data_IF_628680042008
#
_entry.id   IF_628680042008
#
_cell.length_a   1.000
_cell.length_b   1.000
_cell.length_c   1.000
_cell.angle_alpha   90.00
_cell.angle_beta   90.00
_cell.angle_gamma   90.00
#
_symmetry.space_group_name_H-M   'P 1'
#
loop_
_entity.id
_entity.type
_entity.pdbx_description
1 polymer ?
#
# COMPACT_ATOMS: atom_id res chain seq x y z
N UNK A 1 4.00 -9.61 -20.72
CA UNK A 1 3.20 -8.44 -20.35
C UNK A 1 3.94 -8.52 -19.25
N UNK A 2 3.46 -6.95 -18.80
CA UNK A 2 4.06 -6.52 -17.77
C UNK A 2 3.57 -6.74 -16.49
N UNK A 3 3.27 -8.10 -15.57
CA UNK A 3 2.55 -8.44 -14.61
C UNK A 3 1.88 -7.22 -13.80
N UNK A 4 1.00 -6.41 -14.38
CA UNK A 4 0.45 -4.93 -13.96
C UNK A 4 -0.80 -5.71 -12.87
N UNK A 5 -0.05 -5.76 -11.52
CA UNK A 5 -1.06 -5.64 -10.58
C UNK A 5 -2.06 -4.53 -10.94
N UNK A 6 -3.95 -4.64 -10.41
CA UNK A 6 -4.36 -3.99 -10.74
C UNK A 6 -4.86 -3.44 -10.18
N UNK A 7 -4.98 -1.78 -10.10
CA UNK A 7 -5.34 -0.89 -8.93
C UNK A 7 -5.66 -0.98 -7.30
N UNK A 8 -6.64 -1.54 -7.77
CA UNK A 8 -7.56 -2.51 -6.61
C UNK A 8 -7.12 -3.42 -5.66
N UNK A 9 -6.14 -3.80 -5.92
CA UNK A 9 -4.89 -4.96 -5.52
C UNK A 9 -3.80 -4.37 -4.82
N UNK A 10 -3.27 -3.32 -5.27
CA UNK A 10 -2.73 -2.13 -4.68
C UNK A 10 -2.69 -1.27 -3.49
N UNK A 11 -4.24 -0.70 -4.00
CA UNK A 11 -5.39 -0.04 -3.12
C UNK A 11 -5.31 -1.19 -1.43
N UNK A 12 -6.43 -2.12 -1.86
CA UNK A 12 -6.19 -3.27 -0.97
C UNK A 12 -5.30 -3.37 -0.11
N UNK A 13 -3.98 -3.59 -0.84
CA UNK A 13 -2.44 -4.30 0.04
C UNK A 13 -2.18 -3.31 0.39
N UNK A 14 -2.38 -1.92 0.33
CA UNK A 14 -1.63 -0.97 0.93
C UNK A 14 -2.51 -0.17 1.89
N UNK A 15 -3.72 -0.50 2.12
CA UNK A 15 -4.65 -0.37 2.97
C UNK A 15 -4.55 -0.77 4.25
N UNK A 16 -4.27 -1.78 3.97
CA UNK A 16 -4.19 -3.58 4.77
C UNK A 16 -2.86 -3.25 5.11
N UNK A 17 -1.68 -2.98 5.10
CA UNK A 17 -0.51 -2.68 5.18
C UNK A 17 -0.61 -1.08 6.41
N UNK A 18 -1.36 -0.44 6.64
CA UNK A 18 -1.71 0.93 6.55
C UNK A 18 -2.58 0.30 7.86
N UNK A 19 -3.50 -0.33 7.72
CA UNK A 19 -4.36 -0.57 8.89
C UNK A 19 -3.67 -1.66 9.87
N UNK A 20 -2.88 -2.73 9.69
CA UNK A 20 -2.00 -3.60 10.24
C UNK A 20 -0.59 -2.52 10.55
N UNK A 21 -0.70 -1.37 10.73
CA UNK A 21 1.34 -0.79 11.06
C UNK A 21 1.35 -0.70 11.72
N UNK A 22 0.42 -0.88 13.48
CA UNK A 22 0.40 -0.24 14.47
C UNK A 22 0.71 -1.70 15.28
N UNK A 23 0.25 -2.65 14.24
CA UNK A 23 0.80 -4.29 15.27
C UNK A 23 2.38 -4.57 15.31
N UNK A 24 2.86 -3.64 13.74
CA UNK A 24 4.27 -3.95 13.45
C UNK A 24 5.13 -2.87 13.86
N UNK A 25 6.56 -3.37 13.72
CA UNK A 25 7.69 -2.31 14.43
C UNK A 25 7.75 -1.26 13.47
N UNK A 26 7.53 -1.86 12.16
CA UNK A 26 8.13 -0.52 10.80
C UNK A 26 7.34 -1.22 9.90
N UNK A 27 7.09 -0.27 8.75
CA UNK A 27 6.53 -0.89 7.19
C UNK A 27 7.10 -1.81 6.89
N UNK A 28 8.59 -2.17 6.76
CA UNK A 28 9.09 -2.92 6.35
C UNK A 28 8.98 -4.45 6.72
N UNK A 29 8.58 -4.43 8.13
CA UNK A 29 7.95 -5.57 8.86
C UNK A 29 6.55 -6.08 8.09
N UNK A 30 5.52 -4.92 8.38
CA UNK A 30 4.83 -5.22 7.60
C UNK A 30 4.32 -5.71 6.22
N UNK A 31 5.37 -5.15 5.61
CA UNK A 31 4.74 -5.36 3.86
C UNK A 31 6.19 -6.52 4.06
N UNK A 32 7.09 -7.36 4.62
CA UNK A 32 7.52 -8.62 4.90
C UNK A 32 6.34 -9.47 4.78
N UNK A 33 5.51 -9.54 5.90
CA UNK A 33 4.62 -10.90 6.38
C UNK A 33 2.96 -10.61 5.71
N UNK A 34 2.72 -9.32 4.93
CA UNK A 34 1.71 -9.14 4.33
C UNK A 34 1.60 -9.56 2.84
N UNK A 35 3.07 -8.71 2.38
CA UNK A 35 3.47 -9.26 0.43
C UNK A 35 3.02 -10.44 0.31
N UNK A 36 3.99 -11.78 0.74
CA UNK A 36 3.74 -13.09 0.30
C UNK A 36 2.08 -13.57 0.53
N UNK A 37 1.11 -12.99 1.40
CA UNK A 37 -0.15 -13.43 1.89
C UNK A 37 -0.69 -12.68 0.39
N UNK A 38 -0.55 -12.11 0.19
CA UNK A 38 -1.44 -11.55 -1.28
C UNK A 38 -0.81 -12.04 -2.52
N UNK A 39 0.67 -12.37 -2.45
CA UNK A 39 0.73 -12.79 -3.62
C UNK A 39 1.71 -11.37 -4.15
N UNK A 40 2.19 -10.50 -3.68
CA UNK A 40 2.82 -9.67 -3.58
C UNK A 40 3.88 -9.26 -2.85
N UNK A 41 5.20 -8.73 -3.85
CA UNK A 41 6.80 -8.57 -2.98
C UNK A 41 6.63 -7.63 -2.60
N UNK A 42 7.83 -7.59 -0.95
CA UNK A 42 7.45 -7.10 0.29
C UNK A 42 7.96 -5.54 -0.12
N UNK A 43 8.75 -5.59 -1.29
CA UNK A 43 9.42 -3.91 -2.01
C UNK A 43 8.39 -3.14 -2.39
N UNK A 44 7.97 -4.08 -3.27
CA UNK A 44 6.73 -3.50 -4.30
C UNK A 44 5.80 -2.26 -3.18
N UNK A 45 5.36 -3.44 -2.18
CA UNK A 45 4.21 -3.55 -1.00
C UNK A 45 4.83 -1.92 -0.57
N UNK A 46 6.04 -2.24 0.06
CA UNK A 46 6.51 -1.20 0.67
C UNK A 46 6.33 0.09 0.08
N UNK A 47 7.15 0.32 -1.63
CA UNK A 47 6.73 1.55 -2.31
C UNK A 47 5.67 2.00 -2.44
N UNK A 48 4.37 1.57 -2.53
CA UNK A 48 3.17 1.69 -2.86
C UNK A 48 2.18 2.04 -1.45
N UNK A 49 3.01 1.31 0.15
CA UNK A 49 2.46 1.95 1.01
C UNK A 49 3.13 3.27 1.41
N UNK A 50 4.55 3.78 0.99
CA UNK A 50 5.20 5.06 1.34
C UNK A 50 4.24 6.05 0.32
N UNK A 51 4.42 6.10 -0.95
CA UNK A 51 2.89 6.26 -2.23
C UNK A 51 1.92 7.08 -1.47
N UNK A 52 1.66 5.88 -0.71
CA UNK A 52 0.10 6.38 0.01
C UNK A 52 0.18 7.48 1.18
N UNK A 53 1.32 7.14 1.91
CA UNK A 53 1.24 7.89 3.21
C UNK A 53 1.83 9.55 2.96
N UNK A 54 2.76 9.07 1.56
CA UNK A 54 2.68 10.56 0.64
C UNK A 54 1.92 11.63 0.75
N UNK A 55 0.42 10.56 -0.35
CA UNK A 55 -0.29 11.28 -1.26
C UNK A 55 -1.66 11.66 0.15
N UNK A 56 -1.68 10.33 1.28
CA UNK A 56 -2.46 11.03 2.56
C UNK A 56 -1.97 12.30 3.31
N UNK A 57 -0.78 12.78 3.71
CA UNK A 57 0.05 13.62 3.86
C UNK A 57 -0.52 15.15 2.58
N UNK A 58 -0.70 14.61 1.54
CA UNK A 58 -0.03 15.93 0.41
C UNK A 58 -1.77 16.20 0.39
N UNK A 59 -2.52 15.46 0.73
CA UNK A 59 -3.74 15.61 0.12
C UNK A 59 -4.80 15.86 1.53
N UNK A 60 -4.48 17.26 1.71
CA UNK A 60 -5.16 17.84 2.78
C UNK A 60 -7.18 18.08 2.09
N UNK A 61 -7.38 17.43 1.69
CA UNK A 61 -8.99 17.65 1.26
C UNK A 61 -9.03 17.62 -0.21
N UNK A 62 -8.53 16.57 -1.09
CA UNK A 62 -8.79 16.21 -2.47
C UNK A 62 -10.14 15.23 -2.84
N UNK A 63 -10.76 15.03 -2.74
CA UNK A 63 -12.20 14.50 -3.42
C UNK A 63 -11.27 13.85 -4.11
N UNK A 64 -12.18 12.48 -4.22
CA UNK A 64 -12.68 11.60 -5.41
C UNK A 64 -13.49 12.59 -6.33
N UNK A 65 -12.51 13.20 -7.20
CA UNK A 65 -13.20 13.05 -8.36
C UNK A 65 -12.59 12.18 -9.31
N UNK A 66 -12.86 11.51 -10.00
CA UNK A 66 -12.94 10.46 -11.12
C UNK A 66 -13.38 11.63 -12.29
N UNK A 67 -12.21 11.71 -13.65
CA UNK A 67 -12.82 12.36 -14.58
C UNK A 67 -12.41 11.86 -15.92
#
# INVERSE_FOLDING_TARGET
>A
MPKRYPPEQRERAVRMVLDHLDEYRSVCSACQVIGPKLGIGAESLRNWTKQAQIDANQVPGATTSHS
#
